data_IF_306271860424
#
_entry.id   IF_306271860424
#
_cell.length_a   1.000
_cell.length_b   1.000
_cell.length_c   1.000
_cell.angle_alpha   90.00
_cell.angle_beta   90.00
_cell.angle_gamma   90.00
#
_symmetry.space_group_name_H-M   'P 1'
#
loop_
_entity.id
_entity.type
_entity.pdbx_description
1 polymer ?
#
# COMPACT_ATOMS: atom_id res chain seq x y z
N UNK A 1 -11.94 -4.04 -21.82
CA UNK A 1 -11.16 -4.87 -20.87
C UNK A 1 -10.99 -5.70 -20.26
N UNK A 2 -10.32 -6.92 -20.49
CA UNK A 2 -10.50 -8.48 -20.58
C UNK A 2 -9.69 -9.14 -19.73
N UNK A 3 -10.79 -9.60 -18.74
CA UNK A 3 -10.06 -10.13 -17.27
C UNK A 3 -9.08 -11.10 -18.01
N UNK A 4 -8.97 -11.68 -19.21
CA UNK A 4 -8.01 -12.53 -20.06
C UNK A 4 -6.47 -11.99 -20.22
N UNK A 5 -6.28 -10.55 -19.40
CA UNK A 5 -4.88 -10.32 -20.22
C UNK A 5 -4.16 -10.25 -18.45
N UNK A 6 -4.89 -10.38 -17.40
CA UNK A 6 -3.99 -11.00 -16.05
C UNK A 6 -3.28 -12.49 -16.60
N UNK A 7 -4.02 -13.04 -17.40
CA UNK A 7 -3.78 -14.61 -17.65
C UNK A 7 -2.94 -15.01 -18.92
N UNK A 8 -2.50 -13.48 -19.92
CA UNK A 8 -1.43 -14.09 -20.79
C UNK A 8 -0.22 -14.41 -20.56
N UNK A 9 0.27 -14.78 -18.81
CA UNK A 9 1.02 -14.99 -18.65
C UNK A 9 1.82 -16.36 -17.97
N UNK A 10 1.14 -17.28 -18.66
CA UNK A 10 0.69 -18.60 -17.87
C UNK A 10 0.99 -19.09 -16.95
N UNK A 11 0.37 -18.83 -15.70
CA UNK A 11 0.30 -18.70 -14.73
C UNK A 11 -1.48 -19.17 -14.12
N UNK A 12 -2.15 -19.29 -15.20
CA UNK A 12 -4.00 -19.98 -15.24
C UNK A 12 -3.79 -20.96 -13.66
N UNK A 13 -2.85 -21.90 -13.85
CA UNK A 13 -2.29 -23.15 -12.63
C UNK A 13 -3.04 -22.27 -10.96
N UNK A 14 -2.10 -20.64 -10.69
CA UNK A 14 -2.54 -20.75 -9.64
C UNK A 14 -3.82 -19.91 -9.30
N UNK A 15 -4.30 -19.19 -10.56
CA UNK A 15 -6.23 -19.06 -10.30
C UNK A 15 -7.13 -20.40 -10.06
N UNK A 16 -6.41 -22.04 -11.29
CA UNK A 16 -7.44 -22.71 -11.14
C UNK A 16 -6.93 -23.81 -10.90
N UNK A 17 -5.19 -24.16 -10.68
CA UNK A 17 -4.73 -24.79 -10.65
C UNK A 17 -5.10 -25.53 -8.95
N UNK A 18 -4.88 -26.99 -9.09
CA UNK A 18 -4.54 -27.32 -7.57
C UNK A 18 -3.27 -26.98 -6.93
N UNK A 19 -3.15 -26.33 -6.14
CA UNK A 19 -1.50 -26.29 -5.37
C UNK A 19 -0.50 -27.37 -4.85
N UNK A 20 -1.25 -28.64 -4.95
CA UNK A 20 -1.23 -29.65 -4.28
C UNK A 20 0.44 -29.71 -5.22
N UNK A 21 1.18 -29.81 -4.92
CA UNK A 21 2.63 -30.43 -5.58
C UNK A 21 2.87 -31.89 -4.82
N UNK A 22 1.99 -32.36 -5.11
CA UNK A 22 2.26 -34.36 -4.81
C UNK A 22 1.50 -34.57 -5.83
N UNK A 23 1.30 -34.42 -6.62
CA UNK A 23 0.79 -34.86 -8.28
C UNK A 23 -0.24 -36.24 -8.25
N UNK A 24 -1.49 -35.59 -7.15
CA UNK A 24 -2.42 -37.27 -6.96
C UNK A 24 -3.26 -37.07 -8.06
N UNK A 25 -3.30 -38.41 -9.06
CA UNK A 25 -4.18 -38.05 -9.83
C UNK A 25 -6.09 -38.02 -9.59
N UNK A 26 -6.31 -38.50 -8.13
CA UNK A 26 -7.32 -38.07 -7.96
C UNK A 26 -8.14 -36.53 -7.57
N UNK A 27 -7.02 -35.37 -7.70
CA UNK A 27 -7.37 -34.31 -7.54
C UNK A 27 -7.73 -33.56 -8.76
N UNK A 28 -7.67 -34.43 -10.10
CA UNK A 28 -8.28 -33.93 -10.99
C UNK A 28 -9.90 -33.53 -11.54
N UNK A 29 -10.55 -34.54 -10.39
CA UNK A 29 -11.82 -34.90 -10.90
C UNK A 29 -13.06 -33.40 -10.38
N UNK A 30 -12.17 -33.07 -9.41
CA UNK A 30 -13.08 -32.35 -8.26
C UNK A 30 -12.81 -30.44 -8.81
N UNK A 31 -14.34 -30.06 -8.72
CA UNK A 31 -14.64 -28.49 -9.30
C UNK A 31 -13.31 -27.55 -8.66
N UNK A 32 -12.88 -26.75 -9.38
CA UNK A 32 -11.98 -25.50 -8.53
C UNK A 32 -13.14 -24.49 -7.67
N UNK A 33 -12.51 -24.75 -6.68
CA UNK A 33 -13.24 -23.80 -5.97
C UNK A 33 -12.70 -22.76 -5.68
N UNK A 34 -13.58 -21.24 -5.66
CA UNK A 34 -13.01 -20.13 -5.03
C UNK A 34 -13.53 -19.68 -4.26
N UNK A 35 -13.38 -18.73 -3.04
CA UNK A 35 -13.93 -17.83 -2.23
C UNK A 35 -13.00 -16.99 -2.15
N UNK A 36 -14.08 -15.48 -2.78
CA UNK A 36 -13.46 -14.17 -3.40
C UNK A 36 -14.17 -13.33 -2.17
N UNK A 37 -13.24 -12.63 -1.79
CA UNK A 37 -13.47 -10.83 -0.84
C UNK A 37 -13.16 -10.24 -2.21
N UNK A 38 -14.19 -9.32 -1.58
CA UNK A 38 -14.49 -7.79 -2.58
C UNK A 38 -14.77 -6.89 -2.59
N UNK A 39 -13.89 -5.58 -2.85
CA UNK A 39 -14.51 -4.49 -2.15
C UNK A 39 -16.09 -3.96 -2.40
N UNK A 40 -16.78 -3.39 -2.05
CA UNK A 40 -18.08 -3.41 -2.54
C UNK A 40 -17.80 -2.26 -3.79
N UNK A 41 -17.07 -1.64 -3.68
CA UNK A 41 -17.12 -0.24 -4.99
C UNK A 41 -16.49 -1.19 -5.99
N UNK A 42 -15.50 -2.16 -5.80
CA UNK A 42 -15.09 -2.94 -6.76
C UNK A 42 -15.84 -3.91 -7.30
N UNK A 43 -16.88 -4.75 -6.51
CA UNK A 43 -17.81 -5.32 -6.94
C UNK A 43 -19.31 -4.47 -8.03
N UNK A 44 -19.19 -3.72 -6.96
CA UNK A 44 -20.33 -2.47 -7.99
C UNK A 44 -19.30 -2.40 -9.71
N UNK A 45 -18.40 -1.80 -9.81
CA UNK A 45 -17.50 -1.57 -10.92
C UNK A 45 -17.74 -3.15 -12.06
N UNK A 46 -17.05 -4.19 -11.44
CA UNK A 46 -16.75 -5.21 -11.72
C UNK A 46 -16.95 -6.83 -11.47
N UNK A 47 -17.61 -7.01 -10.68
CA UNK A 47 -18.32 -7.66 -9.56
C UNK A 47 -19.48 -9.13 -11.02
N UNK A 48 -19.99 -8.47 -11.75
CA UNK A 48 -20.55 -9.34 -13.17
C UNK A 48 -19.44 -9.87 -13.96
N UNK A 49 -18.47 -9.06 -14.56
CA UNK A 49 -17.50 -9.22 -15.27
C UNK A 49 -16.59 -10.76 -14.82
N UNK A 50 -16.43 -10.11 -13.03
CA UNK A 50 -15.60 -11.36 -12.15
C UNK A 50 -16.92 -13.27 -12.34
N UNK A 51 -17.86 -12.46 -12.63
CA UNK A 51 -18.96 -13.47 -12.56
C UNK A 51 -18.77 -14.13 -13.48
N UNK A 52 -19.14 -13.46 -14.85
CA UNK A 52 -18.90 -14.04 -16.25
C UNK A 52 -17.75 -15.07 -16.31
N UNK A 53 -16.68 -14.42 -16.32
CA UNK A 53 -15.01 -15.11 -15.96
C UNK A 53 -15.32 -16.32 -15.42
N UNK A 54 -15.64 -16.12 -14.12
CA UNK A 54 -15.69 -17.95 -13.41
C UNK A 54 -16.86 -18.59 -13.56
N UNK A 55 -17.83 -18.44 -14.19
CA UNK A 55 -18.60 -19.15 -14.79
C UNK A 55 -18.16 -19.90 -16.27
N UNK A 56 -17.51 -18.82 -17.19
CA UNK A 56 -16.79 -19.46 -18.22
C UNK A 56 -15.73 -20.47 -17.95
N UNK A 57 -15.13 -20.46 -16.80
CA UNK A 57 -14.20 -21.20 -16.49
C UNK A 57 -14.51 -22.44 -15.52
N UNK A 58 -16.07 -22.74 -15.48
CA UNK A 58 -16.35 -23.50 -14.84
C UNK A 58 -15.87 -23.70 -13.08
N UNK A 59 -15.56 -22.98 -12.66
CA UNK A 59 -15.31 -22.22 -11.23
C UNK A 59 -16.36 -22.15 -10.13
N UNK A 60 -16.54 -23.03 -9.26
CA UNK A 60 -17.34 -22.92 -8.40
C UNK A 60 -17.17 -22.16 -7.18
N UNK A 61 -17.58 -20.77 -7.45
CA UNK A 61 -16.87 -19.82 -6.31
C UNK A 61 -18.60 -19.23 -5.41
N UNK A 62 -17.57 -18.49 -4.40
CA UNK A 62 -18.74 -17.57 -3.79
C UNK A 62 -17.72 -16.07 -4.01
N UNK A 63 -18.94 -14.85 -4.12
CA UNK A 63 -18.66 -13.54 -3.65
C UNK A 63 -18.96 -13.25 -2.38
N UNK A 64 -17.85 -12.09 -1.92
CA UNK A 64 -18.25 -11.40 -0.71
C UNK A 64 -17.92 -10.05 -0.94
N UNK A 65 -18.87 -9.67 -1.23
CA UNK A 65 -18.45 -8.12 -1.35
C UNK A 65 -18.28 -7.33 0.28
N UNK A 66 -17.83 -6.35 0.36
CA UNK A 66 -17.09 -5.91 2.27
C UNK A 66 -16.70 -4.51 2.01
N UNK A 67 -17.32 -3.53 3.04
CA UNK A 67 -17.54 -2.13 2.99
C UNK A 67 -15.40 -1.60 3.70
N UNK A 68 -14.84 -2.26 2.81
CA UNK A 68 -13.42 -2.25 2.96
C UNK A 68 -12.62 -0.84 3.26
N UNK A 69 -13.18 -0.32 3.85
CA UNK A 69 -12.25 1.15 4.31
C UNK A 69 -12.00 1.01 5.48
N UNK A 70 -10.90 2.38 5.76
CA UNK A 70 -9.71 2.45 6.98
C UNK A 70 -10.62 2.15 8.13
N UNK A 71 -11.79 2.89 8.55
CA UNK A 71 -12.99 3.11 9.59
C UNK A 71 -13.35 1.22 9.93
N UNK A 72 -13.40 0.48 8.70
CA UNK A 72 -14.23 -0.75 8.72
C UNK A 72 -13.23 -1.70 8.88
N UNK A 73 -11.59 -1.25 8.55
CA UNK A 73 -10.36 -2.22 9.35
C UNK A 73 -10.66 -3.02 10.79
N UNK A 74 -10.97 -4.17 11.23
CA UNK A 74 -11.68 -4.52 11.92
C UNK A 74 -11.58 -5.57 12.00
N UNK A 75 -11.94 -6.82 13.32
CA UNK A 75 -11.81 -7.65 13.32
C UNK A 75 -13.25 -8.56 13.05
N UNK A 76 -14.35 -7.26 13.38
CA UNK A 76 -15.85 -8.01 12.69
C UNK A 76 -15.30 -8.32 11.65
N UNK A 77 -14.82 -7.48 10.50
CA UNK A 77 -14.89 -8.18 9.21
C UNK A 77 -14.02 -9.21 8.79
N UNK A 78 -13.05 -9.79 9.50
CA UNK A 78 -12.46 -10.83 9.42
C UNK A 78 -13.68 -12.15 10.11
N UNK A 79 -13.76 -11.89 11.04
CA UNK A 79 -14.64 -12.98 11.52
C UNK A 79 -16.22 -12.75 10.50
N UNK A 80 -16.78 -11.96 9.63
CA UNK A 80 -16.87 -12.35 8.89
C UNK A 80 -17.05 -12.97 7.96
N UNK A 81 -15.53 -12.81 7.06
CA UNK A 81 -15.16 -14.08 6.05
C UNK A 81 -14.92 -14.68 6.65
N UNK A 82 -14.08 -15.28 8.07
CA UNK A 82 -14.31 -16.85 8.37
C UNK A 82 -15.58 -17.39 8.37
N UNK A 83 -16.34 -16.86 8.77
CA UNK A 83 -17.80 -17.44 8.86
C UNK A 83 -17.99 -17.78 7.54
N UNK A 84 -18.05 -17.19 6.74
CA UNK A 84 -18.36 -17.37 5.12
C UNK A 84 -17.42 -18.41 4.07
N UNK A 85 -16.28 -18.45 4.79
CA UNK A 85 -15.25 -19.20 4.65
C UNK A 85 -15.90 -20.41 4.93
N UNK A 86 -15.90 -20.60 5.99
CA UNK A 86 -16.33 -21.93 7.21
C UNK A 86 -17.83 -22.68 5.91
N UNK A 87 -18.57 -21.58 5.96
CA UNK A 87 -20.10 -22.24 5.25
C UNK A 87 -19.57 -23.10 4.41
N UNK A 88 -18.70 -21.89 3.44
CA UNK A 88 -18.61 -22.16 1.74
C UNK A 88 -17.91 -23.20 1.21
N UNK A 89 -16.98 -24.28 2.84
CA UNK A 89 -16.37 -24.97 2.60
C UNK A 89 -15.17 -25.40 2.03
N UNK A 90 -14.31 -24.33 2.12
CA UNK A 90 -12.49 -24.46 0.78
C UNK A 90 -11.67 -25.27 1.80
N UNK A 91 -10.98 -26.03 0.26
CA UNK A 91 -9.97 -26.93 0.84
C UNK A 91 -8.80 -26.07 1.40
N UNK A 92 -8.12 -26.29 2.63
CA UNK A 92 -7.02 -25.20 3.06
C UNK A 92 -5.68 -25.50 2.48
N UNK A 93 -5.32 -26.31 1.72
CA UNK A 93 -3.79 -26.41 0.81
C UNK A 93 -4.14 -26.10 -0.38
N UNK A 94 -5.07 -26.30 -1.11
CA UNK A 94 -5.24 -26.51 -2.85
C UNK A 94 -6.36 -25.50 -3.31
N UNK A 95 -7.37 -24.87 -2.09
CA UNK A 95 -7.93 -23.44 -2.15
C UNK A 95 -7.88 -22.25 -2.22
N UNK A 96 -6.89 -20.95 -2.66
CA UNK A 96 -6.87 -20.18 -2.20
C UNK A 96 -7.90 -18.97 -2.03
N UNK A 97 -8.32 -18.38 -0.66
CA UNK A 97 -8.79 -17.21 -0.94
C UNK A 97 -8.61 -15.57 -1.62
N UNK A 98 -8.95 -15.65 -2.28
CA UNK A 98 -9.03 -14.21 -3.37
C UNK A 98 -9.29 -12.79 -2.97
N UNK A 99 -8.46 -12.17 -2.71
CA UNK A 99 -8.97 -10.61 -2.34
C UNK A 99 -8.39 -9.56 -3.42
N UNK A 100 -9.69 -9.34 -3.84
CA UNK A 100 -9.65 -8.32 -4.63
C UNK A 100 -9.97 -7.05 -4.23
N UNK A 101 -9.03 -5.93 -4.38
CA UNK A 101 -9.43 -4.26 -2.91
C UNK A 101 -8.28 -3.63 -3.18
N UNK A 102 -8.15 -2.78 -2.52
CA UNK A 102 -7.32 -1.92 -2.26
C UNK A 102 -6.74 -2.19 -0.71
N UNK A 103 -5.68 -1.64 -0.16
CA UNK A 103 -4.80 -2.01 1.20
C UNK A 103 -5.84 -2.91 2.18
N UNK A 104 -6.72 -1.89 2.91
CA UNK A 104 -7.95 -2.63 3.71
C UNK A 104 -8.35 -4.10 2.96
N UNK A 105 -9.10 -4.20 2.21
CA UNK A 105 -9.56 -5.65 1.69
C UNK A 105 -8.11 -6.42 1.41
N UNK A 106 -7.20 -6.12 0.99
CA UNK A 106 -5.60 -7.01 1.07
C UNK A 106 -5.18 -7.50 2.41
N UNK A 107 -5.31 -6.45 3.54
CA UNK A 107 -4.64 -6.69 4.86
C UNK A 107 -5.91 -7.89 6.08
N UNK A 108 -7.65 -7.40 5.79
CA UNK A 108 -8.21 -8.42 6.34
C UNK A 108 -8.39 -9.55 6.15
N UNK A 109 -8.30 -10.00 4.15
CA UNK A 109 -7.92 -11.02 4.01
C UNK A 109 -7.24 -12.01 4.57
N UNK A 110 -5.69 -11.32 4.23
CA UNK A 110 -4.73 -11.51 4.66
C UNK A 110 -4.76 -12.53 6.62
N UNK A 111 -5.05 -11.74 7.23
CA UNK A 111 -5.06 -11.80 8.36
C UNK A 111 -6.45 -12.59 8.64
N UNK A 112 -7.22 -13.00 7.90
CA UNK A 112 -8.29 -13.91 7.80
C UNK A 112 -7.77 -15.54 7.44
N UNK A 113 -7.12 -15.96 6.41
CA UNK A 113 -6.24 -16.43 5.52
C UNK A 113 -5.51 -17.03 6.70
N UNK A 114 -4.41 -16.43 7.42
CA UNK A 114 -3.67 -16.29 8.60
C UNK A 114 -4.31 -17.18 9.77
N UNK A 115 -5.69 -16.85 9.86
CA UNK A 115 -6.01 -17.39 10.91
C UNK A 115 -7.05 -18.74 10.79
N UNK A 116 -7.51 -19.02 9.34
CA UNK A 116 -8.34 -19.57 8.76
C UNK A 116 -7.28 -21.11 9.56
N UNK A 117 -7.82 -22.26 9.74
CA UNK A 117 -6.93 -23.75 9.91
C UNK A 117 -5.93 -23.25 10.13
N UNK A 118 -5.09 -21.91 11.12
CA UNK A 118 -4.03 -21.67 11.17
C UNK A 118 -3.09 -21.70 9.97
N UNK A 119 -3.50 -21.22 8.63
CA UNK A 119 -2.66 -20.58 7.47
C UNK A 119 -3.39 -21.63 6.76
N UNK A 120 -4.20 -21.11 5.59
CA UNK A 120 -4.45 -21.23 4.49
C UNK A 120 -4.11 -20.22 3.19
N UNK A 121 -3.61 -20.63 2.52
CA UNK A 121 -2.98 -19.80 0.98
C UNK A 121 -4.30 -18.92 0.40
N UNK A 122 -3.65 -17.13 0.07
CA UNK A 122 -4.41 -16.67 -0.35
C UNK A 122 -3.81 -15.64 -1.52
N UNK A 123 -4.50 -15.43 -2.51
CA UNK A 123 -4.16 -14.72 -3.74
C UNK A 123 -4.64 -12.84 -3.48
N UNK A 124 -3.87 -12.10 -3.78
CA UNK A 124 -3.97 -10.71 -4.01
C UNK A 124 -4.12 -10.41 -5.17
N UNK A 125 -5.05 -9.45 -5.55
CA UNK A 125 -5.25 -8.75 -6.60
C UNK A 125 -5.91 -6.69 -6.30
N UNK A 126 -4.91 -6.33 -6.54
CA UNK A 126 -4.32 -4.94 -5.91
C UNK A 126 -5.60 -4.47 -6.92
N UNK A 127 -6.20 -3.25 -6.53
CA UNK A 127 -7.30 -2.39 -7.78
C UNK A 127 -6.91 -1.00 -7.31
N UNK A 128 -6.08 -0.04 -6.13
CA UNK A 128 -5.71 0.87 -5.86
C UNK A 128 -4.41 1.20 -6.19
N UNK A 129 -3.84 2.17 -6.67
CA UNK A 129 -2.27 2.37 -6.77
C UNK A 129 -1.46 2.04 -5.45
N UNK A 130 -1.92 2.72 -4.39
CA UNK A 130 -1.08 2.41 -3.33
C UNK A 130 -1.32 0.86 -2.60
N UNK A 131 -1.91 -0.24 -3.21
CA UNK A 131 -2.30 -1.59 -2.95
C UNK A 131 -1.03 -1.97 -3.97
N UNK A 132 -1.24 -1.65 -5.16
CA UNK A 132 -0.42 -2.00 -6.11
C UNK A 132 0.77 -2.04 -6.13
N UNK A 133 1.76 -0.75 -5.40
CA UNK A 133 3.13 -0.81 -5.50
C UNK A 133 3.75 -0.78 -3.91
N UNK A 134 2.24 -1.15 -2.56
CA UNK A 134 2.75 -1.10 -1.45
C UNK A 134 2.17 -1.85 -0.38
N UNK A 135 1.27 -1.84 -0.28
CA UNK A 135 0.00 -3.28 0.01
C UNK A 135 0.21 -4.59 0.12
N UNK A 136 0.37 -4.70 -1.45
CA UNK A 136 0.28 -6.18 -2.39
C UNK A 136 2.15 -6.85 -1.69
N UNK A 137 2.61 -6.10 -2.03
CA UNK A 137 4.50 -6.36 -1.82
C UNK A 137 4.35 -7.24 -0.71
N UNK A 138 4.60 -7.00 0.55
CA UNK A 138 4.75 -7.46 1.49
C UNK A 138 4.23 -8.79 2.03
N UNK A 139 4.43 -9.01 3.56
CA UNK A 139 3.52 -10.23 3.93
C UNK A 139 3.06 -9.64 5.29
N UNK A 140 2.45 -8.50 5.76
CA UNK A 140 2.04 -7.74 6.83
C UNK A 140 1.00 -7.65 6.29
N UNK A 141 -0.09 -8.24 7.08
CA UNK A 141 -1.45 -8.24 7.43
C UNK A 141 -2.43 -7.67 8.97
N UNK A 142 -3.33 -6.88 8.51
CA UNK A 142 -4.12 -6.66 9.96
C UNK A 142 -4.91 -5.86 9.97
N UNK A 143 -5.67 -5.70 11.34
CA UNK A 143 -6.68 -4.66 11.66
C UNK A 143 -6.12 -3.55 12.61
N UNK A 144 -7.06 -2.53 12.75
CA UNK A 144 -7.47 -1.60 14.08
C UNK A 144 -7.77 -1.95 15.34
N UNK A 145 -7.46 -1.82 15.90
CA UNK A 145 -7.52 -2.06 17.77
C UNK A 145 -6.98 -1.02 18.41
N UNK A 146 -8.41 -1.05 19.29
CA UNK A 146 -8.54 0.26 20.04
C UNK A 146 -7.36 1.93 19.90
N UNK A 147 -8.26 2.28 19.01
CA UNK A 147 -8.34 3.50 18.09
C UNK A 147 -6.63 3.75 17.78
N UNK A 148 -5.71 2.42 17.58
CA UNK A 148 -4.66 2.18 17.04
C UNK A 148 -4.42 1.80 15.37
N UNK A 149 -4.06 2.03 14.94
CA UNK A 149 -3.44 1.59 12.92
C UNK A 149 -2.70 0.00 13.48
N UNK A 150 -3.29 -0.61 12.23
CA UNK A 150 -2.56 -2.31 12.58
C UNK A 150 -2.41 -2.88 13.55
N UNK A 151 -3.08 -2.93 14.77
CA UNK A 151 -2.26 -3.19 16.37
C UNK A 151 -2.61 -4.64 16.69
N UNK A 152 -3.10 -5.55 15.29
CA UNK A 152 -3.40 -6.73 15.49
C UNK A 152 -3.33 -7.56 13.95
N UNK A 153 -2.43 -8.36 13.81
CA UNK A 153 -1.60 -8.88 12.15
C UNK A 153 -1.02 -9.93 12.58
N UNK A 154 -0.34 -10.21 11.59
CA UNK A 154 0.50 -11.45 11.25
C UNK A 154 0.66 -11.41 9.92
N UNK A 155 2.05 -12.39 9.84
CA UNK A 155 3.10 -11.52 8.99
C UNK A 155 3.20 -12.90 7.91
N UNK A 156 2.18 -12.95 6.60
CA UNK A 156 1.97 -14.20 6.00
C UNK A 156 1.99 -13.92 4.24
N UNK A 157 2.99 -14.20 3.64
CA UNK A 157 3.22 -13.62 2.24
C UNK A 157 1.68 -14.45 1.29
N UNK A 158 0.94 -13.63 0.31
CA UNK A 158 0.36 -14.15 -0.54
C UNK A 158 1.24 -15.21 -1.26
N UNK A 159 0.69 -16.48 -1.99
CA UNK A 159 0.67 -17.37 -2.68
C UNK A 159 0.97 -16.90 -4.12
N UNK A 160 0.34 -15.75 -4.66
CA UNK A 160 0.69 -14.84 -5.80
C UNK A 160 -0.22 -13.68 -5.69
N UNK A 161 0.79 -12.88 -5.91
CA UNK A 161 -0.23 -11.30 -6.04
C UNK A 161 -0.11 -10.91 -7.89
N UNK A 162 -1.42 -10.69 -8.18
CA UNK A 162 -1.90 -10.36 -9.48
C UNK A 162 -1.79 -9.18 -9.61
N UNK A 163 -1.13 -8.57 -10.30
CA UNK A 163 -0.71 -6.96 -10.54
C UNK A 163 -1.18 -6.47 -12.63
N UNK A 164 -2.68 -5.84 -12.10
CA UNK A 164 -3.49 -5.17 -13.36
C UNK A 164 -3.26 -3.77 -12.99
N UNK A 165 -2.44 -2.83 -13.73
CA UNK A 165 -3.04 -1.63 -14.02
C UNK A 165 -4.82 -1.04 -14.36
N UNK A 166 -4.82 -2.14 -15.36
CA UNK A 166 -6.27 -1.78 -15.85
C UNK A 166 -7.12 -1.17 -14.65
N UNK A 167 -7.66 -1.99 -13.55
CA UNK A 167 -8.05 -1.07 -12.34
C UNK A 167 -7.75 -0.03 -11.70
N UNK A 168 -6.86 0.29 -12.33
CA UNK A 168 -7.19 1.75 -11.96
C UNK A 168 -7.39 2.97 -12.80
N UNK A 169 -7.62 2.47 -14.27
CA UNK A 169 -8.25 3.40 -14.87
C UNK A 169 -9.68 4.08 -14.44
N UNK A 170 -10.05 3.34 -12.79
CA UNK A 170 -11.64 3.25 -12.69
C UNK A 170 -11.19 4.12 -11.33
N UNK A 171 -10.19 3.97 -11.08
CA UNK A 171 -9.67 4.70 -9.44
C UNK A 171 -10.19 6.51 -9.61
N UNK A 172 -10.37 7.18 -8.31
CA UNK A 172 -10.65 8.19 -8.61
C UNK A 172 -9.18 8.84 -8.30
N UNK A 173 -8.94 10.59 -8.64
CA UNK A 173 -7.72 10.93 -8.90
C UNK A 173 -6.54 11.23 -7.72
N UNK A 174 -7.47 11.65 -6.95
CA UNK A 174 -6.89 11.30 -5.11
C UNK A 174 -6.56 10.47 -4.68
N UNK A 175 -7.17 9.37 -4.65
CA UNK A 175 -6.61 7.77 -4.76
C UNK A 175 -5.38 7.44 -5.49
N UNK A 176 -4.93 7.81 -6.88
CA UNK A 176 -3.69 7.61 -7.66
C UNK A 176 -2.67 8.46 -6.89
N UNK A 177 -3.18 9.93 -6.64
CA UNK A 177 -1.94 11.01 -5.58
C UNK A 177 -1.63 10.22 -4.34
N UNK A 178 -2.99 9.32 -3.80
CA UNK A 178 -2.59 8.52 -2.26
C UNK A 178 -1.33 7.77 -2.63
N UNK A 179 -1.40 7.08 -4.06
CA UNK A 179 -0.67 5.89 -4.54
C UNK A 179 1.17 6.44 -4.30
N UNK A 180 0.92 7.12 -4.94
CA UNK A 180 2.01 7.93 -5.45
C UNK A 180 2.92 8.42 -4.21
N UNK A 181 2.28 9.02 -3.39
CA UNK A 181 2.60 9.01 -1.84
C UNK A 181 3.88 7.94 -1.78
N UNK A 182 3.83 6.57 -1.94
CA UNK A 182 4.32 5.48 -1.33
C UNK A 182 5.38 5.36 -2.27
N UNK A 183 5.08 5.84 -3.61
CA UNK A 183 6.09 5.85 -4.77
C UNK A 183 7.27 6.87 -4.32
N UNK A 184 6.40 8.01 -4.22
CA UNK A 184 7.45 9.09 -3.77
C UNK A 184 8.32 8.59 -2.29
N UNK A 185 8.16 8.22 -1.48
CA UNK A 185 8.54 7.47 -0.67
C UNK A 185 9.63 6.36 -0.95
N UNK A 186 9.89 5.55 -1.56
CA UNK A 186 10.77 4.20 -2.30
C UNK A 186 11.62 5.42 -3.18
N UNK A 187 11.05 6.77 -3.78
CA UNK A 187 12.45 7.10 -4.66
C UNK A 187 12.87 8.40 -3.51
N UNK A 188 12.36 8.46 -2.78
CA UNK A 188 12.99 9.44 -1.87
C UNK A 188 14.48 8.48 -0.76
N UNK A 189 14.10 7.29 -0.42
CA UNK A 189 14.91 6.48 0.37
C UNK A 189 15.79 5.79 -0.75
N UNK A 190 15.47 5.63 -1.75
CA UNK A 190 16.57 4.26 -2.22
C UNK A 190 16.50 4.61 -3.60
N UNK A 191 15.50 5.44 -4.58
CA UNK A 191 15.76 5.21 -5.69
C UNK A 191 15.92 6.73 -6.53
N UNK A 192 16.81 7.51 -6.74
CA UNK A 192 17.25 9.21 -7.00
C UNK A 192 16.22 8.66 -8.50
N UNK A 193 16.65 8.07 -9.47
CA UNK A 193 15.95 8.01 -11.04
C UNK A 193 14.16 7.46 -10.75
N UNK A 194 13.57 7.15 -9.94
CA UNK A 194 12.35 7.01 -9.90
C UNK A 194 11.83 8.48 -9.17
N UNK A 195 12.65 9.56 -8.24
CA UNK A 195 12.34 10.57 -8.02
C UNK A 195 12.23 11.72 -9.12
N UNK A 196 13.35 11.45 -9.96
CA UNK A 196 13.22 12.31 -11.26
C UNK A 196 11.98 11.88 -12.05
N UNK A 197 12.13 10.84 -12.35
CA UNK A 197 10.98 9.91 -13.22
C UNK A 197 9.67 10.20 -12.57
N UNK A 198 8.96 10.47 -11.40
CA UNK A 198 7.93 11.23 -10.62
C UNK A 198 7.84 12.48 -10.73
N UNK A 199 9.00 13.56 -10.44
CA UNK A 199 8.81 15.16 -10.56
C UNK A 199 9.07 15.09 -12.07
N UNK A 200 9.39 14.61 -13.05
CA UNK A 200 8.99 14.56 -14.64
C UNK A 200 7.78 13.92 -15.37
N UNK A 201 6.72 13.13 -14.64
CA UNK A 201 6.41 12.65 -15.46
C UNK A 201 4.82 12.63 -14.64
N UNK A 202 4.66 12.78 -12.99
CA UNK A 202 3.62 12.38 -12.13
C UNK A 202 2.46 13.56 -12.71
N UNK A 203 2.35 14.37 -12.95
CA UNK A 203 1.30 14.87 -13.58
C UNK A 203 0.55 13.95 -15.02
N UNK A 204 1.47 13.46 -15.94
CA UNK A 204 0.99 12.61 -16.78
C UNK A 204 0.24 11.36 -16.64
N UNK A 205 0.93 10.62 -14.73
CA UNK A 205 0.01 9.93 -14.82
C UNK A 205 -0.49 9.83 -13.49
N UNK A 206 -1.17 11.20 -13.09
CA UNK A 206 -2.28 10.96 -12.76
C UNK A 206 -3.14 11.41 -13.88
N UNK A 207 -3.55 11.83 -14.48
CA UNK A 207 -4.21 12.78 -15.46
C UNK A 207 -4.45 11.53 -16.67
N UNK A 208 -3.54 10.39 -16.75
CA UNK A 208 -3.82 9.01 -17.43
C UNK A 208 -4.21 7.84 -16.82
N UNK A 209 -4.15 8.09 -15.01
CA UNK A 209 -4.40 7.36 -14.37
C UNK A 209 -3.50 5.90 -14.81
N UNK A 210 -2.13 6.17 -15.00
CA UNK A 210 -1.23 4.80 -15.22
C UNK A 210 -2.01 3.85 -16.74
N UNK A 211 -2.87 4.66 -17.20
CA UNK A 211 -2.90 4.23 -18.64
C UNK A 211 -2.15 4.96 -19.52
N UNK A 212 -2.60 3.58 -20.84
CA UNK A 212 -2.05 4.05 -22.07
C UNK A 212 -3.07 5.72 -22.60
N UNK A 213 -2.41 6.80 -22.99
CA UNK A 213 -3.24 7.52 -24.19
C UNK A 213 -4.34 6.69 -25.03
N UNK A 214 -4.94 7.05 -25.33
CA UNK A 214 -6.18 6.64 -26.60
C UNK A 214 -5.21 7.09 -27.73
N UNK A 215 -5.15 6.72 -28.56
CA UNK A 215 -4.61 6.54 -30.02
C UNK A 215 -3.26 6.73 -30.25
N UNK A 216 -2.34 6.08 -29.22
CA UNK A 216 -1.22 5.76 -29.52
C UNK A 216 -1.51 3.70 -29.37
N UNK A 217 -0.28 3.24 -30.47
CA UNK A 217 -0.26 2.12 -31.16
C UNK A 217 -0.66 0.84 -29.51
N UNK A 218 -1.48 -0.11 -29.88
CA UNK A 218 -1.38 -0.99 -28.54
C UNK A 218 -0.06 -1.82 -28.30
N UNK A 219 0.72 -1.28 -28.71
CA UNK A 219 2.20 -1.69 -28.48
C UNK A 219 2.52 -0.79 -27.46
N UNK A 220 2.23 0.66 -27.15
CA UNK A 220 3.36 1.42 -26.91
C UNK A 220 2.24 1.70 -25.15
N UNK A 221 2.65 0.39 -23.99
CA UNK A 221 2.39 0.81 -22.90
C UNK A 221 3.00 1.96 -22.31
N UNK A 222 2.39 2.99 -22.00
CA UNK A 222 2.83 4.26 -21.13
C UNK A 222 3.99 3.80 -20.54
N UNK A 223 5.59 4.40 -21.02
CA UNK A 223 6.62 3.38 -20.62
C UNK A 223 6.81 4.41 -19.20
N UNK A 224 6.62 5.31 -18.83
CA UNK A 224 6.50 6.05 -17.28
C UNK A 224 5.62 5.31 -16.21
N UNK A 225 4.10 4.97 -16.76
CA UNK A 225 3.92 4.42 -16.11
C UNK A 225 4.42 2.72 -15.67
N UNK A 226 4.82 1.68 -16.40
CA UNK A 226 5.54 0.70 -16.41
C UNK A 226 6.97 0.72 -15.54
N UNK A 227 7.58 1.93 -15.92
CA UNK A 227 8.74 2.07 -15.33
C UNK A 227 8.48 2.35 -13.87
N UNK A 228 7.70 3.42 -13.66
CA UNK A 228 7.75 3.82 -12.38
C UNK A 228 6.99 2.53 -11.45
N UNK A 229 6.73 2.24 -12.13
CA UNK A 229 5.77 1.11 -11.16
C UNK A 229 6.45 0.07 -10.83
N UNK A 230 7.10 -0.40 -11.79
CA UNK A 230 8.39 -1.59 -11.93
C UNK A 230 9.35 -0.62 -10.55
N UNK A 231 9.66 -0.31 -10.38
CA UNK A 231 10.93 0.35 -10.00
C UNK A 231 10.38 0.62 -8.60
N UNK A 232 9.29 1.33 -8.25
CA UNK A 232 8.60 1.40 -7.10
C UNK A 232 8.50 -0.45 -6.23
N UNK A 233 7.99 -1.70 -6.74
CA UNK A 233 7.69 -2.30 -6.37
C UNK A 233 9.59 -3.64 -6.17
N UNK A 234 10.19 -2.88 -7.21
CA UNK A 234 11.37 -3.92 -7.39
C UNK A 234 11.82 -2.69 -5.90
N UNK A 235 12.19 -1.67 -6.03
CA UNK A 235 12.63 -1.22 -4.69
C UNK A 235 12.32 -1.39 -3.16
N UNK A 236 11.28 -1.71 -3.05
CA UNK A 236 10.51 -2.21 -1.69
C UNK A 236 10.30 -3.43 -1.46
N UNK A 237 10.55 -4.66 -2.98
CA UNK A 237 10.79 -6.04 -2.63
C UNK A 237 12.25 -6.05 -2.23
N UNK A 238 13.07 -5.69 -2.57
CA UNK A 238 14.63 -5.51 -2.07
C UNK A 238 15.18 -4.53 -0.35
N UNK A 239 14.18 -4.17 0.03
CA UNK A 239 13.89 -3.85 1.27
C UNK A 239 13.40 -4.88 2.14
N UNK A 240 12.24 -5.63 1.74
CA UNK A 240 11.25 -6.41 2.59
C UNK A 240 11.74 -7.76 2.28
N UNK A 241 12.37 -8.41 1.19
CA UNK A 241 12.91 -9.43 1.31
C UNK A 241 14.06 -10.00 1.88
N UNK A 242 15.02 -9.14 2.73
CA UNK A 242 15.80 -9.72 3.74
C UNK A 242 15.22 -9.63 5.07
N UNK A 243 14.18 -8.84 5.58
CA UNK A 243 13.48 -9.11 6.62
C UNK A 243 12.24 -9.16 6.40
N UNK A 244 11.66 -10.05 5.61
CA UNK A 244 10.19 -10.08 5.42
C UNK A 244 9.27 -10.40 6.65
N UNK A 245 9.94 -10.60 7.55
CA UNK A 245 9.05 -11.04 9.12
C UNK A 245 9.21 -9.97 10.33
N UNK A 246 9.77 -9.00 9.73
CA UNK A 246 10.45 -7.70 10.49
C UNK A 246 11.13 -7.82 11.38
N UNK A 247 11.65 -8.79 11.43
CA UNK A 247 12.53 -9.09 13.22
C UNK A 247 13.86 -7.66 13.21
N UNK A 248 14.01 -7.51 12.27
CA UNK A 248 15.06 -6.33 12.27
C UNK A 248 13.80 -4.93 12.10
N UNK A 249 14.03 -3.76 13.25
CA UNK A 249 13.18 -2.68 12.90
C UNK A 249 14.03 -1.67 12.72
N UNK A 250 14.93 -1.85 12.12
CA UNK A 250 16.12 -0.81 11.40
C UNK A 250 15.45 -1.03 9.70
N UNK A 251 14.37 0.01 9.49
CA UNK A 251 14.04 0.06 7.94
C UNK A 251 13.83 1.09 7.34
N UNK A 252 14.48 1.29 6.09
CA UNK A 252 13.97 2.68 5.62
C UNK A 252 12.75 2.98 5.00
N UNK A 253 11.54 1.77 4.87
CA UNK A 253 10.69 1.88 4.30
C UNK A 253 9.75 2.28 5.42
N UNK A 254 10.47 2.80 6.27
CA UNK A 254 9.58 3.10 7.62
C UNK A 254 9.25 4.74 7.85
N UNK A 255 9.71 5.50 6.72
CA UNK A 255 10.23 6.80 6.12
C UNK A 255 8.57 7.04 6.14
N UNK A 256 8.02 8.62 6.68
CA UNK A 256 7.11 8.80 6.90
C UNK A 256 5.56 7.87 7.47
N UNK A 257 6.01 6.43 8.57
CA UNK A 257 5.77 6.12 9.29
C UNK A 257 5.33 6.21 10.82
N UNK A 258 6.25 7.73 11.33
CA UNK A 258 6.54 7.38 12.87
C UNK A 258 5.49 7.88 13.20
N UNK A 259 4.59 8.68 12.42
CA UNK A 259 3.77 10.38 12.76
C UNK A 259 2.78 10.15 11.74
N UNK A 260 2.29 9.56 11.05
CA UNK A 260 1.21 9.69 10.10
C UNK A 260 0.07 8.78 10.38
N UNK A 261 0.85 7.56 10.97
CA UNK A 261 -0.43 6.59 12.01
C UNK A 261 -1.55 7.31 12.63
N UNK A 262 -0.97 8.08 13.73
CA UNK A 262 -1.31 8.72 14.52
C UNK A 262 -2.46 9.93 14.55
N UNK A 263 -1.66 10.58 12.84
CA UNK A 263 -2.32 11.59 12.05
C UNK A 263 -3.74 10.95 11.38
N UNK A 264 -3.61 9.53 11.08
CA UNK A 264 -4.46 9.09 10.29
C UNK A 264 -5.51 8.69 11.13
N UNK A 265 -5.56 7.80 12.05
CA UNK A 265 -6.64 8.05 12.90
C UNK A 265 -7.42 9.10 13.60
N UNK A 266 -6.77 10.15 14.05
CA UNK A 266 -7.27 11.36 14.40
C UNK A 266 -8.19 12.20 13.43
N UNK A 267 -7.83 12.05 12.33
CA UNK A 267 -8.53 12.50 10.93
C UNK A 267 -9.12 11.71 10.25
N UNK A 268 -9.47 10.55 10.12
CA UNK A 268 -10.53 9.34 9.84
C UNK A 268 -11.83 10.18 9.88
N UNK A 269 -12.70 10.30 8.63
CA UNK A 269 -11.92 9.17 7.19
C UNK A 269 -11.32 10.63 6.06
N UNK A 270 -11.07 11.81 6.56
CA UNK A 270 -11.24 12.98 5.90
C UNK A 270 -9.51 13.10 4.93
N UNK A 271 -8.51 12.31 5.96
CA UNK A 271 -7.39 12.13 5.36
C UNK A 271 -6.77 10.67 4.89
N UNK A 272 -6.84 10.61 3.61
CA UNK A 272 -5.94 9.65 3.00
C UNK A 272 -4.57 8.70 3.61
N UNK A 273 -4.50 7.39 4.08
CA UNK A 273 -3.50 6.93 4.40
C UNK A 273 -1.84 7.61 3.22
N UNK A 274 -1.86 7.59 2.01
CA UNK A 274 -0.20 7.97 1.50
C UNK A 274 -0.42 10.04 1.57
N UNK A 275 -2.26 10.35 1.61
CA UNK A 275 -1.76 11.98 2.34
C UNK A 275 -0.88 12.24 3.94
N UNK A 276 -1.56 11.40 4.70
CA UNK A 276 -0.78 11.16 6.38
C UNK A 276 0.58 11.27 5.84
N UNK A 277 0.69 10.19 5.37
CA UNK A 277 2.50 10.02 5.02
C UNK A 277 2.92 11.10 3.95
N UNK A 278 2.88 11.56 3.38
CA UNK A 278 3.15 12.56 2.55
C UNK A 278 3.33 13.64 3.67
N UNK A 279 2.54 14.11 4.44
CA UNK A 279 2.44 14.94 5.41
C UNK A 279 3.27 14.81 6.13
N UNK A 280 3.66 14.06 6.74
CA UNK A 280 5.21 13.14 7.71
C UNK A 280 6.50 13.67 6.80
N UNK A 281 6.36 13.21 5.58
CA UNK A 281 7.76 13.34 4.65
C UNK A 281 8.33 14.47 4.70
N UNK A 282 7.12 15.18 4.83
CA UNK A 282 7.73 16.79 4.03
C UNK A 282 7.70 17.43 5.64
N UNK A 283 7.09 16.90 6.51
CA UNK A 283 8.03 17.35 7.93
C UNK A 283 9.43 16.45 8.14
N UNK A 284 9.41 15.39 8.00
CA UNK A 284 11.28 14.95 8.01
C UNK A 284 12.08 15.17 7.02
N UNK A 285 11.36 15.33 6.32
CA UNK A 285 12.61 16.94 4.78
C UNK A 285 13.03 17.94 5.46
N UNK A 286 12.11 18.92 6.02
CA UNK A 286 12.88 19.90 6.96
C UNK A 286 13.89 19.45 8.34
N UNK A 287 13.23 18.37 9.05
CA UNK A 287 13.78 17.37 10.12
C UNK A 287 15.96 17.30 9.39
N UNK A 288 15.71 16.59 8.72
CA UNK A 288 16.75 16.11 7.79
C UNK A 288 17.30 17.91 7.32
N UNK A 289 16.69 18.51 6.58
CA UNK A 289 17.31 20.08 6.53
C UNK A 289 17.83 20.89 7.49
N UNK A 290 17.59 20.73 8.64
CA UNK A 290 18.00 21.94 9.94
C UNK A 290 18.92 20.64 10.87
N UNK A 291 18.57 19.35 10.68
CA UNK A 291 20.34 18.72 10.80
C UNK A 291 21.24 18.58 9.79
N UNK A 292 21.23 19.55 8.59
CA UNK A 292 22.80 19.68 7.68
C UNK A 292 22.31 18.68 6.57
N UNK A 293 21.19 17.66 6.93
CA UNK A 293 21.69 16.61 6.00
C UNK A 293 21.45 16.54 4.51
N UNK A 294 20.09 17.91 4.52
CA UNK A 294 20.42 18.12 3.49
C UNK A 294 19.81 19.89 2.69
N UNK A 295 20.54 20.20 2.06
CA UNK A 295 20.46 21.74 1.68
C UNK A 295 19.28 21.78 1.76
N UNK A 296 19.02 23.23 1.62
CA UNK A 296 17.29 24.26 1.66
C UNK A 296 16.90 23.40 0.11
N UNK A 297 17.68 23.84 -0.88
CA UNK A 297 17.84 23.61 -2.11
C UNK A 297 16.67 22.67 -2.46
N UNK A 298 17.49 21.27 -1.93
CA UNK A 298 16.75 20.40 -2.09
C UNK A 298 15.05 19.77 -1.58
N UNK A 299 15.21 20.22 0.02
CA UNK A 299 14.03 20.81 0.71
C UNK A 299 12.97 20.85 -0.40
N UNK A 300 13.13 22.27 -0.67
CA UNK A 300 12.34 22.68 -1.36
C UNK A 300 12.13 22.55 -3.07
N UNK A 301 12.68 21.36 -3.30
CA UNK A 301 12.49 20.67 -4.73
C UNK A 301 11.79 19.42 -4.25
N UNK A 302 11.90 18.76 -3.27
CA UNK A 302 11.08 17.83 -2.82
C UNK A 302 9.53 18.27 -2.44
N UNK A 303 9.31 19.28 -1.77
CA UNK A 303 8.21 20.26 -1.33
C UNK A 303 7.36 20.31 -2.97
N UNK A 304 8.11 21.10 -3.83
CA UNK A 304 7.30 20.85 -4.99
C UNK A 304 7.07 19.70 -6.05
N UNK A 305 7.81 18.63 -5.76
CA UNK A 305 7.72 17.97 -6.33
C UNK A 305 6.13 16.75 -5.77
N UNK A 306 6.26 17.60 -4.59
CA UNK A 306 4.87 16.22 -3.69
C UNK A 306 3.62 17.34 -4.17
N UNK A 307 3.69 18.49 -4.02
CA UNK A 307 3.09 19.71 -4.71
C UNK A 307 2.46 19.22 -5.89
N UNK A 308 3.10 18.76 -7.34
CA UNK A 308 3.21 18.76 -8.10
C UNK A 308 1.99 17.17 -8.18
N UNK A 309 2.82 16.72 -7.65
CA UNK A 309 1.81 14.85 -7.38
C UNK A 309 0.39 15.31 -6.35
N UNK A 310 -0.08 16.43 -6.23
CA UNK A 310 -1.54 16.85 -5.48
C UNK A 310 -1.37 16.25 -4.70
N UNK A 311 0.03 15.88 -3.69
CA UNK A 311 0.01 15.45 -2.03
C UNK A 311 0.27 16.56 -0.94
N UNK A 312 -0.71 16.60 0.17
CA UNK A 312 -0.62 17.45 0.60
C UNK A 312 0.80 17.57 1.42
N UNK A 313 1.65 18.92 1.87
CA UNK A 313 2.77 19.07 2.12
C UNK A 313 2.41 19.33 4.12
N UNK A 314 1.77 19.81 4.34
CA UNK A 314 0.76 20.10 5.67
C UNK A 314 -0.46 19.85 6.00
N UNK A 315 -0.68 19.69 7.52
CA UNK A 315 -2.33 19.64 7.96
C UNK A 315 -2.12 20.15 9.44
N UNK A 316 -3.23 20.64 9.58
CA UNK A 316 -3.71 21.77 10.57
C UNK A 316 -3.44 20.92 11.92
N UNK A 317 -3.79 19.70 11.75
CA UNK A 317 -3.69 18.69 13.25
C UNK A 317 -2.62 17.54 13.34
N UNK A 318 -1.97 17.82 12.23
CA UNK A 318 -0.40 17.78 12.49
C UNK A 318 0.42 18.48 13.67
N UNK A 319 0.55 18.17 14.72
CA UNK A 319 1.01 19.55 15.74
C UNK A 319 2.08 18.50 16.39
N UNK A 320 2.72 19.76 17.28
CA UNK A 320 4.20 18.68 17.78
C UNK A 320 3.95 18.24 18.75
N UNK A 321 2.51 18.31 19.74
CA UNK A 321 2.25 17.60 20.25
C UNK A 321 2.14 16.36 19.87
N UNK A 322 1.31 16.41 18.70
CA UNK A 322 1.03 14.86 18.11
C UNK A 322 2.36 14.21 17.74
N UNK A 323 3.07 15.07 17.58
CA UNK A 323 4.55 14.21 16.27
C UNK A 323 5.36 13.66 18.02
N UNK A 324 5.44 14.43 19.00
CA UNK A 324 5.96 14.09 20.49
C UNK A 324 5.21 12.74 21.18
N UNK A 325 3.97 12.62 20.71
CA UNK A 325 2.75 11.40 20.97
C UNK A 325 3.63 10.42 20.83
N UNK A 326 3.61 10.50 19.33
CA UNK A 326 3.99 9.29 18.18
C UNK A 326 5.24 9.02 18.66
N UNK A 327 6.12 9.77 18.59
CA UNK A 327 7.35 9.79 18.51
C UNK A 327 7.52 8.77 20.13
N UNK A 328 7.19 9.50 20.75
CA UNK A 328 7.26 8.40 22.13
C UNK A 328 6.48 7.23 22.35
N UNK A 329 5.06 6.83 21.86
CA UNK A 329 4.85 5.27 21.48
C UNK A 329 6.12 4.48 20.67
N UNK A 330 6.61 5.04 19.60
CA UNK A 330 8.08 4.28 18.76
C UNK A 330 8.66 3.96 19.92
N UNK A 331 9.15 4.75 20.51
CA UNK A 331 10.38 4.61 21.80
C UNK A 331 10.49 3.61 22.56
N UNK A 332 8.79 3.16 23.36
CA UNK A 332 8.54 2.48 23.91
C UNK A 332 8.25 1.36 23.64
N UNK A 333 8.03 0.83 22.15
CA UNK A 333 8.21 -0.28 21.18
C UNK A 333 8.92 -0.52 20.41
N UNK A 334 10.17 0.39 20.16
CA UNK A 334 11.50 -0.13 19.74
C UNK A 334 12.62 0.02 20.23
N UNK A 335 12.46 -0.76 21.73
CA UNK A 335 13.66 -0.84 22.47
C UNK A 335 14.68 0.29 23.32
N UNK A 336 13.61 1.43 22.95
CA UNK A 336 14.29 2.80 23.54
C UNK A 336 14.79 3.41 22.53
N UNK A 337 14.85 2.94 21.25
CA UNK A 337 15.60 3.29 19.79
C UNK A 337 14.71 4.18 19.05
N UNK A 338 14.88 5.36 18.40
CA UNK A 338 13.60 6.32 17.93
C UNK A 338 13.96 5.49 16.29
N UNK A 339 14.66 5.56 15.97
CA UNK A 339 14.98 4.25 14.09
C UNK A 339 14.48 5.17 12.89
N UNK A 340 14.97 6.63 13.48
CA UNK A 340 13.95 7.60 12.33
C UNK A 340 14.53 7.79 11.23
N UNK A 341 14.13 6.93 9.72
CA UNK A 341 14.99 7.03 8.43
C UNK A 341 14.62 8.59 8.12
N UNK A 342 15.83 9.51 7.60
CA UNK A 342 15.68 10.61 6.97
C UNK A 342 16.90 10.62 5.83
N UNK A 343 16.34 11.23 4.80
CA UNK A 343 16.96 11.35 3.56
C UNK A 343 18.44 12.30 3.77
N UNK A 344 19.77 11.92 3.29
CA UNK A 344 21.01 12.63 3.32
C UNK A 344 21.01 12.99 1.81
N UNK A 345 20.62 12.58 0.90
CA UNK A 345 20.28 12.80 -0.75
C UNK A 345 18.88 12.23 -1.50
N UNK A 346 18.84 12.81 -2.39
CA UNK A 346 17.97 12.17 -3.51
C UNK A 346 18.34 10.52 -3.34
N UNK A 347 17.45 10.01 -3.30
CA UNK A 347 17.28 8.13 -3.61
C UNK A 347 18.62 7.27 -2.08
N UNK A 348 18.90 8.28 -1.65
CA UNK A 348 19.77 7.62 -0.38
C UNK A 348 19.43 8.35 1.05
N UNK A 349 18.69 7.57 1.99
CA UNK A 349 18.57 7.92 3.89
C UNK A 349 19.84 6.59 4.93
N UNK A 350 19.45 7.36 5.83
CA UNK A 350 19.95 6.88 6.98
C UNK A 350 19.13 6.91 8.41
N UNK A 351 19.50 5.79 9.53
CA UNK A 351 18.35 5.21 10.02
C UNK A 351 19.15 6.34 11.61
N UNK A 352 18.28 6.91 12.14
CA UNK A 352 19.14 8.43 13.10
C UNK A 352 18.28 7.93 14.73
N UNK A 353 18.67 7.78 15.43
CA UNK A 353 18.44 7.52 17.07
C UNK A 353 18.73 8.77 17.91
N UNK A 354 19.00 9.80 17.13
CA UNK A 354 19.37 11.14 17.94
C UNK A 354 19.03 12.34 17.62
N UNK A 355 17.89 12.35 17.59
CA UNK A 355 16.92 13.58 16.93
C UNK A 355 16.99 14.18 18.43
N UNK A 356 16.76 15.28 19.02
CA UNK A 356 16.38 15.75 20.31
C UNK A 356 15.20 16.70 19.61
N UNK A 357 14.85 16.79 21.21
CA UNK A 357 13.47 17.54 21.33
C UNK A 357 13.48 19.39 20.39
N UNK A 358 14.32 19.61 20.74
CA UNK A 358 14.82 20.85 20.40
C UNK A 358 15.09 21.17 18.32
N UNK A 359 15.66 19.95 18.22
CA UNK A 359 15.82 19.55 16.95
C UNK A 359 14.34 19.67 15.82
N UNK A 360 13.66 18.78 16.81
CA UNK A 360 12.34 18.93 16.18
C UNK A 360 11.43 20.00 16.20
N UNK A 361 11.44 20.39 17.24
CA UNK A 361 10.68 21.86 17.66
C UNK A 361 11.01 22.73 16.34
N UNK A 362 12.53 23.18 16.32
CA UNK A 362 12.58 23.82 15.29
C UNK A 362 12.66 23.41 13.47
N UNK A 363 12.41 22.17 13.51
CA UNK A 363 12.18 22.02 12.39
C UNK A 363 10.39 22.35 12.06
N UNK A 364 9.81 21.70 12.94
CA UNK A 364 8.09 22.34 12.83
C UNK A 364 8.40 23.49 13.13
N UNK A 365 8.58 24.18 13.59
CA UNK A 365 8.44 26.06 13.41
C UNK A 365 8.30 26.42 12.05
N UNK A 366 9.73 26.01 10.86
CA UNK A 366 10.09 26.55 10.24
C UNK A 366 9.48 25.80 9.37
N UNK A 367 9.02 24.62 9.43
CA UNK A 367 7.53 23.64 8.58
C UNK A 367 6.28 24.74 8.45
N UNK A 368 5.75 24.81 9.51
CA UNK A 368 4.84 25.48 10.04
C UNK A 368 4.76 26.67 9.36
N UNK A 369 5.51 27.29 9.58
CA UNK A 369 5.52 28.88 8.83
C UNK A 369 5.91 28.87 7.17
N UNK A 370 6.48 27.93 6.86
CA UNK A 370 7.00 28.17 5.51
C UNK A 370 5.19 27.52 4.61
N UNK A 371 4.85 26.47 5.23
CA UNK A 371 4.12 25.62 4.19
C UNK A 371 2.24 25.73 5.23
N UNK A 372 2.76 26.33 6.60
CA UNK A 372 1.12 26.53 6.98
C UNK A 372 -0.11 27.44 6.54
N UNK A 373 0.75 28.35 5.94
CA UNK A 373 0.02 29.60 5.39
C UNK A 373 -0.84 29.70 4.20
N UNK A 374 -0.26 28.55 3.46
CA UNK A 374 -1.23 27.98 2.08
C UNK A 374 -2.57 27.66 1.96
N UNK A 375 -3.35 28.10 1.66
CA UNK A 375 -4.52 27.47 1.29
C UNK A 375 -4.73 25.92 1.07
N UNK A 376 -5.49 25.14 1.99
CA UNK A 376 -5.97 23.75 1.57
C UNK A 376 -6.62 24.11 0.39
N UNK A 377 -6.17 22.83 -0.44
CA UNK A 377 -7.08 22.61 -1.75
C UNK A 377 -8.55 22.11 -0.99
N UNK A 378 -9.63 22.70 -1.04
CA UNK A 378 -11.25 22.62 -1.34
C UNK A 378 -11.50 21.36 -1.76
#
# INVERSE_FOLDING_TARGET
>A
MDFCHLLKYHREDLLFGHTDHRGDPQSASKPVKRFIVIDEVVHALYGNRISEYMKARNVVYKMLPLPTTEENKSMELVTTILEEVHQFGIDRRSEPILAIGGGVCLDIVGLAASLYRRRTPYIRVPTTLLAYVDASVGAKNGVNFANCKNKLGSYIPPVATFLDRSFLATVPRRHIANGLAEMLKMALMKHKGLFELLEAEGQNLLDSKFQTREGTDETDQSPAASASSRIAIETMLEELAPNLWEDDLDRLVDFGHLVSPELEMEVLPALLHGEAVAVEMSLMVYVACGRGLLPAALRDRVVRCMRSLELPVWHPLCSLALARRALGERLRHSGGRLRMPLPTALGRAEIFNDISDDTLCQAFQEWSVDLGTGHLPT
#
